data_IF_456699713628
#
_entry.id   IF_456699713628
#
_cell.length_a   1.000
_cell.length_b   1.000
_cell.length_c   1.000
_cell.angle_alpha   90.00
_cell.angle_beta   90.00
_cell.angle_gamma   90.00
#
_symmetry.space_group_name_H-M   'P 1'
#
loop_
_entity.id
_entity.type
_entity.pdbx_description
1 polymer ?
#
# COMPACT_ATOMS: atom_id res chain seq x y z
N UNK A 1 -2.69 -22.65 4.57
CA UNK A 1 -2.42 -22.20 5.47
C UNK A 1 -2.94 -21.80 6.95
N UNK A 2 -2.55 -21.69 8.12
CA UNK A 2 -3.49 -21.68 9.32
C UNK A 2 -3.72 -20.33 9.43
N UNK A 3 -4.98 -20.65 9.18
CA UNK A 3 -5.71 -19.11 9.10
C UNK A 3 -5.92 -18.27 10.39
N UNK A 4 -5.12 -17.57 10.50
CA UNK A 4 -4.97 -16.45 11.83
C UNK A 4 -6.04 -15.30 11.65
N UNK A 5 -6.92 -15.45 13.11
CA UNK A 5 -7.63 -14.47 13.08
C UNK A 5 -6.90 -12.94 13.11
N UNK A 6 -7.66 -11.48 12.70
CA UNK A 6 -6.60 -10.90 12.58
C UNK A 6 -6.35 -10.00 13.95
N UNK A 7 -7.65 -10.48 15.21
CA UNK A 7 -7.40 -10.13 16.83
C UNK A 7 -6.01 -10.47 17.20
N UNK A 8 -5.78 -11.51 16.65
CA UNK A 8 -4.32 -11.85 17.22
C UNK A 8 -3.27 -11.83 16.75
N UNK A 9 -3.22 -11.07 15.55
CA UNK A 9 -2.04 -10.65 14.87
C UNK A 9 -1.29 -9.16 15.38
N UNK A 10 0.06 -9.30 16.02
CA UNK A 10 0.76 -8.44 15.78
C UNK A 10 0.94 -6.76 15.32
N UNK A 11 0.92 -6.03 15.88
CA UNK A 11 1.11 -4.72 15.18
C UNK A 11 1.08 -4.81 13.62
N UNK A 12 2.77 -5.92 12.84
CA UNK A 12 3.10 -6.22 11.75
C UNK A 12 3.38 -7.15 11.84
N UNK A 13 3.03 -8.19 10.44
CA UNK A 13 4.10 -9.60 10.54
C UNK A 13 4.13 -10.22 9.13
N UNK A 14 5.61 -10.29 9.03
CA UNK A 14 5.81 -10.87 7.56
C UNK A 14 4.89 -12.57 7.13
N UNK A 15 4.51 -12.48 5.96
CA UNK A 15 3.65 -13.15 5.51
C UNK A 15 4.67 -14.37 4.64
N UNK A 16 4.73 -15.13 4.07
CA UNK A 16 5.29 -15.64 2.61
C UNK A 16 4.22 -16.33 2.22
N UNK A 17 4.46 -15.19 0.87
CA UNK A 17 3.21 -15.68 -0.24
C UNK A 17 3.92 -16.97 -1.42
N UNK A 18 5.00 -16.64 -1.63
CA UNK A 18 5.40 -18.05 -2.53
C UNK A 18 6.05 -19.07 -1.46
N UNK A 19 6.39 -20.09 -1.84
CA UNK A 19 6.67 -21.19 -0.99
C UNK A 19 7.97 -21.20 -1.61
N UNK A 20 8.90 -21.69 -0.57
CA UNK A 20 10.10 -21.97 -0.71
C UNK A 20 10.46 -22.96 -2.13
N UNK A 21 10.57 -22.83 -2.97
CA UNK A 21 11.25 -23.58 -4.11
C UNK A 21 12.36 -24.67 -3.68
N UNK A 22 11.78 -25.64 -3.37
CA UNK A 22 12.85 -26.91 -2.99
C UNK A 22 13.88 -26.78 -4.11
N UNK A 23 15.10 -26.59 -3.84
CA UNK A 23 16.06 -26.55 -5.08
C UNK A 23 16.03 -27.98 -5.29
N UNK A 24 15.61 -28.06 -6.39
CA UNK A 24 16.46 -29.34 -7.42
C UNK A 24 17.18 -29.18 -8.00
N UNK A 25 18.50 -29.29 -7.54
CA UNK A 25 19.60 -29.34 -8.51
C UNK A 25 19.77 -30.11 -9.68
N UNK A 26 18.81 -29.20 -10.58
CA UNK A 26 19.07 -30.20 -12.32
C UNK A 26 19.97 -29.26 -13.02
N UNK A 27 20.85 -29.38 -13.28
CA UNK A 27 21.76 -28.91 -14.02
C UNK A 27 21.35 -29.12 -15.74
N UNK A 28 20.48 -27.68 -15.83
CA UNK A 28 19.60 -27.65 -17.18
C UNK A 28 20.26 -26.69 -17.83
N UNK A 29 20.83 -26.97 -18.82
CA UNK A 29 21.57 -25.87 -19.72
C UNK A 29 21.01 -24.32 -20.17
N UNK A 30 20.81 -23.57 -20.11
CA UNK A 30 19.94 -22.25 -20.22
C UNK A 30 19.58 -21.99 -21.73
N UNK A 31 18.26 -22.19 -21.99
CA UNK A 31 17.75 -21.87 -23.41
C UNK A 31 17.77 -19.89 -23.90
N UNK A 32 18.15 -20.19 -25.04
CA UNK A 32 18.81 -19.01 -25.99
C UNK A 32 17.94 -17.78 -26.07
N UNK A 33 17.10 -17.56 -25.30
CA UNK A 33 15.92 -16.45 -25.00
C UNK A 33 15.26 -15.91 -23.94
N UNK A 34 15.82 -16.33 -22.43
CA UNK A 34 15.00 -16.09 -21.33
C UNK A 34 14.54 -14.81 -22.23
N UNK A 35 12.92 -14.09 -21.86
CA UNK A 35 12.33 -13.08 -22.34
C UNK A 35 13.25 -11.56 -21.39
N UNK A 36 13.57 -10.41 -21.60
CA UNK A 36 14.01 -9.26 -20.83
C UNK A 36 13.99 -9.04 -19.84
N UNK A 37 13.93 -8.74 -19.01
CA UNK A 37 13.98 -8.59 -17.49
C UNK A 37 12.94 -6.86 -17.21
N UNK A 38 12.13 -7.89 -16.57
CA UNK A 38 11.10 -6.44 -16.05
C UNK A 38 11.72 -4.93 -16.15
N UNK A 39 11.60 -4.26 -17.17
CA UNK A 39 11.96 -2.29 -16.96
C UNK A 39 10.64 -1.48 -16.34
N UNK A 40 11.27 -0.87 -15.55
CA UNK A 40 9.91 0.36 -15.57
C UNK A 40 10.57 1.49 -16.44
N UNK A 41 9.08 2.11 -17.04
CA UNK A 41 9.25 3.00 -17.99
C UNK A 41 9.39 4.17 -17.53
N UNK A 42 8.41 4.58 -15.95
CA UNK A 42 7.88 5.83 -15.95
C UNK A 42 7.54 5.62 -14.54
N UNK A 43 7.26 6.58 -13.48
CA UNK A 43 6.82 6.37 -11.86
C UNK A 43 4.93 6.86 -12.81
N UNK A 44 4.62 5.62 -12.00
CA UNK A 44 2.77 6.06 -11.95
C UNK A 44 2.45 4.40 -11.27
N UNK A 45 1.10 4.77 -11.48
CA UNK A 45 0.19 3.49 -10.39
C UNK A 45 -0.86 3.44 -11.15
N UNK A 46 -0.57 1.87 -11.21
CA UNK A 46 -2.58 1.67 -11.13
C UNK A 46 -3.52 1.42 -9.89
N UNK A 47 -4.70 1.12 -10.04
CA UNK A 47 -5.44 0.98 -8.45
C UNK A 47 -7.29 0.48 -9.42
N UNK A 48 -7.22 -0.19 -8.39
CA UNK A 48 -8.78 -1.03 -8.54
C UNK A 48 -9.03 -0.61 -6.89
N UNK A 49 -10.40 -0.68 -7.21
CA UNK A 49 -11.20 -0.49 -5.64
C UNK A 49 -12.47 -1.35 -6.51
N UNK A 50 -13.17 -2.41 -5.22
CA UNK A 50 -14.14 -2.90 -5.78
C UNK A 50 -14.20 -4.58 -5.33
N UNK A 51 -14.97 -5.99 -5.89
CA UNK A 51 -14.92 -7.41 -5.45
C UNK A 51 -13.59 -7.92 -5.44
N UNK A 52 -13.30 -8.62 -5.06
CA UNK A 52 -11.85 -9.31 -5.82
C UNK A 52 -11.69 -10.03 -6.55
N UNK A 53 -10.39 -9.80 -7.53
CA UNK A 53 -10.72 -10.16 -8.74
C UNK A 53 -10.37 -11.28 -9.09
N UNK A 54 -11.09 -11.63 -10.22
CA UNK A 54 -11.50 -13.33 -10.48
C UNK A 54 -10.06 -13.63 -11.15
N UNK A 55 -9.37 -14.71 -10.72
CA UNK A 55 -8.20 -15.56 -11.04
C UNK A 55 -8.42 -17.14 -11.46
N UNK A 56 -8.74 -17.87 -12.77
CA UNK A 56 -9.22 -18.87 -12.97
C UNK A 56 -8.34 -19.72 -12.34
N UNK A 57 -8.41 -20.58 -11.72
CA UNK A 57 -7.37 -21.78 -11.32
C UNK A 57 -7.48 -22.30 -13.39
N UNK A 58 -6.74 -22.02 -13.86
CA UNK A 58 -6.56 -23.05 -15.13
C UNK A 58 -6.64 -24.41 -14.41
N UNK A 59 -7.61 -25.58 -15.50
CA UNK A 59 -7.51 -27.04 -15.61
C UNK A 59 -6.31 -27.70 -15.80
N UNK A 60 -5.62 -26.94 -17.03
CA UNK A 60 -4.34 -27.24 -17.67
C UNK A 60 -3.15 -27.02 -17.89
N UNK A 61 -2.20 -27.89 -17.27
CA UNK A 61 -0.64 -27.38 -17.33
C UNK A 61 -0.14 -26.90 -18.39
N UNK A 62 -1.02 -26.59 -19.21
CA UNK A 62 -0.28 -25.82 -20.56
C UNK A 62 -1.45 -24.35 -21.08
N UNK A 63 -1.95 -24.42 -19.84
CA UNK A 63 -2.19 -22.74 -19.97
C UNK A 63 -1.33 -21.64 -19.31
N UNK A 64 -1.03 -20.48 -20.60
CA UNK A 64 -0.32 -19.23 -20.27
C UNK A 64 -0.37 -19.05 -18.98
N UNK A 65 0.73 -19.02 -17.51
CA UNK A 65 0.96 -18.27 -16.80
C UNK A 65 0.40 -16.93 -16.67
N UNK A 66 0.77 -16.04 -17.82
CA UNK A 66 0.73 -14.67 -18.13
C UNK A 66 -0.91 -14.23 -18.41
N UNK A 67 -2.22 -15.24 -18.25
CA UNK A 67 -3.19 -14.80 -18.06
C UNK A 67 -3.62 -13.64 -17.49
N UNK A 68 -3.73 -12.65 -18.14
CA UNK A 68 -4.11 -11.42 -17.44
C UNK A 68 -5.82 -10.63 -17.84
N UNK A 69 -6.24 -11.54 -18.46
CA UNK A 69 -7.63 -11.31 -19.16
C UNK A 69 -8.74 -10.58 -18.40
N UNK A 70 -8.33 -11.36 -17.29
CA UNK A 70 -9.57 -10.61 -15.70
C UNK A 70 -9.27 -9.53 -15.82
N UNK A 71 -8.08 -8.48 -15.41
CA UNK A 71 -7.47 -7.67 -14.96
C UNK A 71 -8.95 -6.62 -15.60
N UNK A 72 -8.71 -5.17 -14.92
CA UNK A 72 -9.47 -4.10 -16.17
C UNK A 72 -8.88 -3.68 -17.52
N UNK A 73 -9.56 -3.24 -18.03
CA UNK A 73 -8.96 -2.26 -19.31
C UNK A 73 -7.39 -1.46 -18.84
N UNK A 74 -7.63 -0.95 -17.85
CA UNK A 74 -6.95 0.41 -17.36
C UNK A 74 -5.82 -0.43 -16.83
N UNK A 75 -5.62 -1.92 -16.02
CA UNK A 75 -4.34 -2.06 -16.43
C UNK A 75 -3.55 -2.26 -17.20
N UNK A 76 -4.38 -3.08 -18.29
CA UNK A 76 -3.32 -3.38 -19.63
C UNK A 76 -2.85 -1.49 -20.14
N UNK A 77 -3.95 -0.91 -19.85
CA UNK A 77 -3.08 0.34 -20.65
C UNK A 77 -2.54 0.98 -19.50
N UNK A 78 -2.26 1.08 -18.65
CA UNK A 78 -0.91 1.42 -17.62
C UNK A 78 0.28 0.67 -17.81
N UNK A 79 0.21 -0.83 -17.56
CA UNK A 79 1.27 -1.96 -18.03
C UNK A 79 1.69 -1.66 -19.26
N UNK A 80 0.99 -1.17 -20.70
CA UNK A 80 1.98 -1.11 -21.43
C UNK A 80 2.77 -0.02 -21.61
N UNK A 81 2.02 1.38 -20.91
CA UNK A 81 2.60 2.55 -20.65
C UNK A 81 3.56 2.33 -19.83
N UNK A 82 3.92 1.56 -18.84
CA UNK A 82 4.89 1.73 -17.63
C UNK A 82 6.08 0.87 -17.82
N UNK A 83 5.40 -0.37 -18.20
CA UNK A 83 6.53 -1.72 -17.94
C UNK A 83 6.71 -2.15 -19.41
N UNK A 84 8.25 -2.86 -18.90
CA UNK A 84 8.58 -3.33 -20.91
C UNK A 84 9.50 -4.56 -20.19
N UNK A 85 9.45 -5.35 -20.72
CA UNK A 85 10.33 -6.63 -20.17
C UNK A 85 8.66 -8.04 -20.03
N UNK A 86 9.13 -8.94 -19.24
CA UNK A 86 8.27 -10.02 -18.44
C UNK A 86 7.08 -9.10 -18.74
N UNK A 87 6.01 -9.87 -18.50
CA UNK A 87 4.70 -9.69 -17.77
C UNK A 87 4.59 -9.10 -16.44
N UNK A 88 4.37 -8.35 -15.63
CA UNK A 88 4.02 -8.12 -14.61
C UNK A 88 3.29 -8.88 -13.84
N UNK A 89 2.43 -9.55 -14.53
CA UNK A 89 1.18 -10.56 -13.96
C UNK A 89 1.56 -11.38 -13.64
N UNK A 90 2.94 -12.25 -14.24
CA UNK A 90 4.28 -12.91 -13.75
C UNK A 90 3.99 -13.09 -11.55
N UNK A 91 4.61 -12.17 -11.51
CA UNK A 91 5.09 -11.06 -10.56
C UNK A 91 3.60 -11.30 -9.81
N UNK A 92 2.66 -10.56 -9.92
CA UNK A 92 1.54 -10.08 -9.08
C UNK A 92 0.79 -11.19 -8.64
N UNK A 93 0.29 -12.49 -9.70
CA UNK A 93 -0.76 -13.46 -10.09
C UNK A 93 -0.63 -14.01 -8.29
N UNK A 94 0.58 -14.52 -8.05
CA UNK A 94 1.10 -15.27 -6.87
C UNK A 94 1.03 -14.78 -5.15
N UNK A 95 0.95 -12.87 -5.41
CA UNK A 95 0.37 -12.43 -4.65
C UNK A 95 -1.06 -12.32 -4.37
N UNK A 96 -1.22 -11.66 -5.44
CA UNK A 96 -2.74 -11.71 -5.43
C UNK A 96 -3.65 -12.82 -5.05
N UNK A 97 -3.67 -13.96 -5.27
CA UNK A 97 -4.06 -15.44 -4.73
C UNK A 97 -3.96 -15.69 -3.87
N UNK A 98 -2.75 -15.63 -2.73
CA UNK A 98 -2.51 -15.18 -1.26
C UNK A 98 -3.60 -14.38 -0.80
N UNK A 99 -3.26 -13.35 -1.26
CA UNK A 99 -3.85 -11.96 -0.42
C UNK A 99 -5.94 -12.40 -0.63
N UNK A 100 -6.37 -12.80 -1.96
CA UNK A 100 -7.45 -13.45 -1.31
C UNK A 100 -8.16 -14.24 -0.88
N UNK A 101 -7.34 -15.34 -1.00
CA UNK A 101 -7.43 -16.55 0.42
C UNK A 101 -7.32 -15.80 1.92
N UNK A 102 -6.15 -14.86 1.98
CA UNK A 102 -5.81 -14.09 3.23
C UNK A 102 -7.22 -13.57 3.33
N UNK A 103 -7.83 -13.11 2.47
CA UNK A 103 -8.85 -11.89 2.93
C UNK A 103 -10.17 -12.16 2.90
N UNK A 104 -10.70 -13.71 2.52
CA UNK A 104 -11.53 -14.13 2.20
C UNK A 104 -12.05 -14.97 3.79
N UNK A 105 -10.63 -15.45 3.75
CA UNK A 105 -10.55 -16.23 6.04
C UNK A 105 -10.81 -15.33 6.46
N UNK A 106 -10.56 -14.13 6.27
CA UNK A 106 -11.16 -13.02 7.43
C UNK A 106 -13.00 -12.35 7.16
N UNK A 107 -13.56 -12.86 6.26
CA UNK A 107 -14.66 -12.28 6.06
C UNK A 107 -14.54 -11.40 5.07
N UNK A 108 -14.16 -11.15 4.32
CA UNK A 108 -14.15 -10.12 3.20
C UNK A 108 -13.99 -10.54 1.99
N UNK A 109 -14.59 -9.50 1.06
CA UNK A 109 -14.96 -9.72 -0.45
C UNK A 109 -14.42 -9.23 -1.44
N UNK A 110 -14.08 -7.69 -1.09
CA UNK A 110 -13.50 -6.52 -1.32
C UNK A 110 -12.32 -5.84 -1.23
N UNK A 111 -11.57 -4.92 -2.06
CA UNK A 111 -10.63 -4.25 -1.20
C UNK A 111 -10.33 -3.13 -2.62
N UNK A 112 -9.02 -2.73 -1.89
CA UNK A 112 -8.60 -1.00 -2.48
C UNK A 112 -6.90 -1.71 -2.68
N UNK A 113 -6.88 -1.95 -4.21
CA UNK A 113 -5.43 -2.26 -4.50
C UNK A 113 -4.47 -1.34 -5.26
N UNK A 114 -3.52 -0.68 -4.51
CA UNK A 114 -2.92 0.10 -5.15
C UNK A 114 -1.42 -0.34 -5.97
N UNK A 115 -1.57 -0.54 -6.78
CA UNK A 115 0.12 -0.65 -7.77
C UNK A 115 0.99 0.52 -8.20
N UNK A 116 2.11 0.63 -7.88
CA UNK A 116 3.33 1.47 -7.88
C UNK A 116 4.19 0.94 -8.67
N UNK A 117 4.49 1.48 -9.64
CA UNK A 117 5.99 1.39 -10.41
C UNK A 117 6.53 2.62 -10.02
N UNK A 118 8.18 2.58 -9.74
CA UNK A 118 8.66 4.01 -9.25
C UNK A 118 10.16 3.73 -10.28
N UNK A 119 10.59 4.86 -10.83
CA UNK A 119 11.72 5.04 -11.64
C UNK A 119 12.62 5.45 -9.93
N UNK A 120 14.37 5.41 -9.88
CA UNK A 120 15.63 5.32 -9.15
C UNK A 120 14.54 6.84 -8.76
N UNK A 121 14.74 7.30 -7.27
CA UNK A 121 14.65 8.70 -6.63
C UNK A 121 15.49 8.55 -5.33
N UNK A 122 15.85 9.98 -5.51
CA UNK A 122 16.47 10.23 -4.15
C UNK A 122 15.36 10.56 -2.65
N UNK A 123 14.45 11.08 -2.99
CA UNK A 123 13.21 11.08 -2.22
C UNK A 123 13.11 10.51 -0.91
N UNK A 124 14.12 8.88 -0.62
CA UNK A 124 14.02 8.04 0.20
C UNK A 124 14.97 7.97 0.83
N UNK A 125 16.03 9.36 0.18
CA UNK A 125 16.97 8.76 1.07
C UNK A 125 17.40 9.13 2.67
N UNK A 126 16.51 9.80 2.50
CA UNK A 126 15.64 9.99 4.29
C UNK A 126 14.60 9.36 4.41
N UNK A 127 14.55 8.55 5.62
CA UNK A 127 13.75 7.67 5.60
C UNK A 127 12.27 8.31 6.17
N UNK A 128 10.86 7.95 5.79
CA UNK A 128 10.30 8.57 6.01
C UNK A 128 8.96 7.49 6.89
N UNK A 129 9.55 7.82 8.10
CA UNK A 129 8.89 6.97 9.59
C UNK A 129 7.76 7.61 9.53
N UNK A 130 6.27 6.47 9.69
CA UNK A 130 5.25 6.70 9.69
C UNK A 130 3.99 5.91 10.14
N UNK A 131 2.80 6.01 10.55
CA UNK A 131 1.82 5.31 10.50
C UNK A 131 0.73 6.06 9.33
N UNK A 132 0.25 4.42 8.99
CA UNK A 132 -0.84 5.10 8.06
C UNK A 132 -2.26 5.34 8.91
N UNK A 133 -2.76 6.44 8.24
CA UNK A 133 -4.07 6.61 8.96
C UNK A 133 -5.38 5.16 8.83
N UNK A 134 -6.20 5.85 9.21
CA UNK A 134 -7.47 4.89 9.48
C UNK A 134 -8.51 5.19 8.29
N UNK A 135 -8.27 4.01 7.32
CA UNK A 135 -8.85 4.11 5.82
C UNK A 135 -10.04 4.37 5.82
N UNK A 136 -10.90 4.04 7.28
CA UNK A 136 -12.55 4.27 7.56
C UNK A 136 -12.83 5.15 8.44
N UNK A 137 -12.24 5.91 8.60
CA UNK A 137 -12.33 7.07 9.67
C UNK A 137 -12.94 7.79 9.39
N UNK A 138 -14.52 8.00 10.12
CA UNK A 138 -15.60 8.88 9.29
C UNK A 138 -15.16 10.62 10.26
N UNK A 139 -13.70 10.51 11.13
CA UNK A 139 -13.67 11.63 11.78
C UNK A 139 -12.57 12.75 10.99
N UNK A 140 -11.80 12.20 10.24
CA UNK A 140 -10.94 12.91 9.57
C UNK A 140 -11.55 13.66 8.39
N UNK A 141 -12.71 13.24 7.74
CA UNK A 141 -13.02 13.50 6.65
C UNK A 141 -14.03 15.49 6.73
N UNK A 142 -14.75 15.13 8.44
CA UNK A 142 -15.27 16.60 8.40
C UNK A 142 -14.47 17.59 9.33
N UNK A 143 -13.44 17.64 9.39
CA UNK A 143 -12.07 18.27 9.85
C UNK A 143 -11.22 19.30 8.95
N UNK A 144 -11.80 19.25 7.81
CA UNK A 144 -11.42 19.86 6.29
C UNK A 144 -12.01 21.12 6.36
N UNK A 145 -13.37 21.01 7.39
CA UNK A 145 -14.59 22.63 6.87
C UNK A 145 -14.07 22.78 8.32
N UNK A 146 -13.77 23.06 9.50
CA UNK A 146 -14.11 23.53 10.45
C UNK A 146 -12.81 24.25 11.08
N UNK A 147 -12.32 24.84 11.02
CA UNK A 147 -11.01 25.39 11.80
C UNK A 147 -11.67 26.50 12.72
N UNK A 148 -12.07 26.10 13.72
CA UNK A 148 -12.72 26.70 14.92
C UNK A 148 -14.02 25.89 16.02
N UNK A 149 -13.52 25.35 16.56
CA UNK A 149 -14.07 25.47 18.40
C UNK A 149 -12.71 24.42 18.85
N UNK A 150 -12.54 25.12 20.26
CA UNK A 150 -11.90 24.67 21.35
C UNK A 150 -12.98 22.90 21.80
N UNK A 151 -11.46 22.38 21.57
CA UNK A 151 -12.28 20.54 21.64
C UNK A 151 -11.73 20.17 23.05
N UNK A 152 -12.95 21.26 24.45
CA UNK A 152 -13.39 20.25 25.26
C UNK A 152 -13.87 18.54 24.39
N UNK A 153 -13.68 17.82 25.22
CA UNK A 153 -13.70 16.49 25.16
C UNK A 153 -15.07 16.23 25.53
N UNK A 154 -15.75 16.22 24.44
CA UNK A 154 -17.18 15.33 24.79
C UNK A 154 -17.15 14.21 24.44
N UNK A 155 -17.57 13.26 25.13
CA UNK A 155 -17.92 11.67 25.18
C UNK A 155 -19.14 11.79 24.98
N UNK A 156 -19.41 11.68 23.87
CA UNK A 156 -20.73 10.79 23.19
C UNK A 156 -20.80 9.98 22.91
N UNK A 157 -20.81 8.80 24.10
CA UNK A 157 -21.29 7.74 24.15
C UNK A 157 -22.58 7.34 22.85
N UNK A 158 -22.07 7.16 21.71
CA UNK A 158 -23.54 6.60 20.54
C UNK A 158 -23.74 5.24 21.30
N UNK A 159 -24.42 4.79 21.73
CA UNK A 159 -24.51 2.96 21.60
C UNK A 159 -25.33 2.90 20.44
N UNK A 160 -24.22 2.86 19.14
CA UNK A 160 -24.73 1.91 17.88
C UNK A 160 -23.38 0.93 17.60
N UNK A 161 -24.09 -0.89 17.65
CA UNK A 161 -23.31 -1.59 17.36
C UNK A 161 -21.15 -1.04 16.89
N UNK A 162 -20.37 -1.50 17.42
CA UNK A 162 -19.34 -0.99 17.03
C UNK A 162 -18.97 -1.87 16.04
N UNK A 163 -19.27 -1.70 15.14
CA UNK A 163 -18.41 -2.33 13.38
C UNK A 163 -17.17 -2.13 14.00
N UNK A 164 -17.10 -3.00 14.29
CA UNK A 164 -15.46 -3.40 14.02
C UNK A 164 -14.69 -3.02 12.31
N UNK A 165 -14.40 -2.06 12.22
CA UNK A 165 -13.83 -1.38 10.90
C UNK A 165 -12.48 -2.12 10.65
N UNK A 166 -12.70 -2.53 9.49
CA UNK A 166 -11.13 -2.64 8.92
C UNK A 166 -10.18 -2.16 9.18
N UNK A 167 -9.30 -2.95 9.42
CA UNK A 167 -7.69 -1.57 10.57
C UNK A 167 -6.37 -2.27 10.20
N UNK A 168 -6.39 -2.97 8.95
CA UNK A 168 -5.33 -3.21 8.25
C UNK A 168 -5.17 -3.45 6.98
N UNK A 169 -4.07 -3.44 6.05
CA UNK A 169 -3.49 -3.37 4.96
C UNK A 169 -2.86 -4.96 4.30
N UNK A 170 -2.12 -5.16 3.68
CA UNK A 170 -1.30 -6.33 3.05
C UNK A 170 -0.40 -5.18 2.18
N UNK A 171 1.27 -5.56 1.76
CA UNK A 171 1.85 -4.68 1.22
C UNK A 171 2.94 -5.59 0.51
N UNK A 172 3.57 -5.43 -0.24
CA UNK A 172 4.68 -6.57 -0.90
C UNK A 172 5.12 -5.67 -1.79
N UNK A 173 6.59 -6.11 -2.28
CA UNK A 173 7.16 -5.20 -3.43
C UNK A 173 7.73 -6.71 -4.20
N UNK A 174 7.23 -6.37 -5.70
CA UNK A 174 7.86 -7.03 -6.53
C UNK A 174 8.99 -6.90 -7.44
N UNK A 175 9.13 -5.92 -6.87
CA UNK A 175 10.95 -5.86 -7.77
C UNK A 175 11.11 -4.19 -7.18
N UNK A 176 12.34 -4.15 -6.15
CA UNK A 176 13.23 -3.86 -6.03
C UNK A 176 12.69 -3.76 -4.10
N UNK A 177 13.04 -3.08 -3.27
CA UNK A 177 13.41 -2.95 -1.59
C UNK A 177 12.33 -3.15 -1.30
N UNK A 178 12.17 -3.82 -0.25
CA UNK A 178 10.99 -3.94 0.96
C UNK A 178 10.50 -3.06 1.63
N UNK A 179 9.35 -2.68 2.13
CA UNK A 179 8.99 -1.75 3.06
C UNK A 179 9.48 -2.05 4.35
N UNK A 180 10.56 -0.56 5.04
CA UNK A 180 10.98 -1.13 6.12
C UNK A 180 9.96 -0.95 7.34
N UNK A 181 9.98 -1.61 8.47
CA UNK A 181 9.08 -2.43 9.12
C UNK A 181 10.18 -1.75 10.99
N UNK A 182 9.43 -0.63 11.66
CA UNK A 182 10.27 -0.33 13.15
C UNK A 182 9.66 -2.34 13.69
N UNK A 183 10.79 -2.56 14.41
CA UNK A 183 10.46 -3.60 15.57
C UNK A 183 9.18 -3.48 16.67
N UNK A 184 9.96 -2.61 17.15
CA UNK A 184 9.27 -2.51 18.34
C UNK A 184 8.31 -1.13 18.28
N UNK A 185 7.43 -1.24 17.71
CA UNK A 185 5.96 -0.91 17.39
C UNK A 185 5.36 0.23 18.12
N UNK A 186 5.65 0.09 19.12
CA UNK A 186 5.21 0.81 20.53
C UNK A 186 6.00 1.98 20.76
N UNK A 187 7.34 1.86 21.17
CA UNK A 187 8.55 2.77 21.40
C UNK A 187 8.46 3.70 19.71
N UNK A 188 8.49 3.19 18.96
CA UNK A 188 8.06 3.71 17.47
C UNK A 188 7.17 4.92 17.27
N UNK A 189 6.50 4.63 17.75
CA UNK A 189 4.70 5.30 17.85
C UNK A 189 4.89 6.45 18.77
N UNK A 190 5.38 6.24 20.26
CA UNK A 190 5.47 6.63 20.80
C UNK A 190 6.87 8.22 20.37
N UNK A 191 7.70 8.46 20.23
CA UNK A 191 8.51 8.43 19.39
C UNK A 191 7.95 9.64 18.21
N UNK A 192 7.15 8.93 17.12
CA UNK A 192 6.46 9.76 16.13
C UNK A 192 5.28 10.85 16.71
N UNK A 193 4.82 10.36 17.74
CA UNK A 193 3.57 11.60 18.65
C UNK A 193 4.37 12.23 18.93
N UNK A 194 5.90 12.09 19.74
CA UNK A 194 6.42 13.08 20.58
C UNK A 194 7.26 14.16 19.75
N UNK A 195 7.39 13.49 18.45
CA UNK A 195 8.50 14.21 17.47
C UNK A 195 6.69 15.50 16.83
N UNK A 196 6.05 14.76 16.08
CA UNK A 196 5.14 15.53 15.63
C UNK A 196 4.79 16.78 16.88
N UNK A 197 4.23 16.75 17.84
CA UNK A 197 3.96 17.45 19.09
C UNK A 197 5.10 18.57 19.02
N UNK A 198 6.26 18.13 19.22
CA UNK A 198 7.44 19.05 19.18
C UNK A 198 7.23 20.13 18.53
N UNK A 199 7.56 19.47 17.12
CA UNK A 199 7.48 20.33 15.49
C UNK A 199 6.49 21.15 15.94
N UNK A 200 5.28 20.81 15.89
CA UNK A 200 3.58 21.64 16.09
C UNK A 200 4.41 22.78 17.19
N UNK A 201 4.70 22.10 18.24
CA UNK A 201 4.73 23.53 19.70
C UNK A 201 5.94 24.22 19.32
N UNK A 202 6.90 23.92 18.31
CA UNK A 202 8.07 25.07 18.02
C UNK A 202 7.93 25.63 16.72
N UNK A 203 7.06 25.44 15.91
CA UNK A 203 6.48 26.15 14.49
C UNK A 203 5.80 27.27 14.73
N UNK A 204 5.84 28.27 14.64
CA UNK A 204 4.63 29.61 14.08
C UNK A 204 3.19 28.49 14.22
N UNK A 205 2.29 29.35 14.50
CA UNK A 205 0.67 28.65 14.24
C UNK A 205 0.43 29.23 12.66
N UNK A 206 0.13 28.19 12.18
CA UNK A 206 -0.29 28.64 10.86
C UNK A 206 -1.59 28.12 10.33
N UNK A 207 -2.39 28.22 10.26
CA UNK A 207 -3.83 28.15 10.13
C UNK A 207 -4.28 28.14 8.32
N UNK A 208 -3.97 26.52 8.16
CA UNK A 208 -3.92 26.28 6.40
C UNK A 208 -5.33 25.74 6.14
N UNK A 209 -5.93 25.85 4.87
CA UNK A 209 -6.97 25.56 4.56
C UNK A 209 -6.73 24.83 2.92
N UNK A 210 -5.44 25.24 2.58
CA UNK A 210 -5.27 24.94 1.20
C UNK A 210 -4.26 23.32 1.62
N UNK A 211 -4.36 22.15 0.76
CA UNK A 211 -3.62 20.79 0.66
C UNK A 211 -2.38 20.91 -0.23
N UNK A 212 -1.82 22.22 -0.86
CA UNK A 212 -0.81 22.59 -1.51
C UNK A 212 0.30 23.81 -0.38
N UNK A 213 -0.41 23.81 0.90
CA UNK A 213 0.06 24.93 1.45
C UNK A 213 2.11 24.72 1.65
N UNK A 214 3.06 25.44 1.64
CA UNK A 214 4.42 25.41 1.63
C UNK A 214 5.02 25.18 3.34
N UNK A 215 3.96 26.00 4.25
CA UNK A 215 4.07 25.83 5.57
C UNK A 215 3.75 24.65 5.71
N UNK A 216 2.98 23.86 5.64
CA UNK A 216 2.00 22.54 5.98
C UNK A 216 3.38 21.21 5.35
N UNK A 217 3.75 21.82 3.94
CA UNK A 217 4.80 20.86 3.41
C UNK A 217 6.44 20.74 4.31
N UNK A 218 6.65 22.49 4.26
CA UNK A 218 7.82 22.22 5.53
C UNK A 218 7.40 21.75 6.98
N UNK A 219 6.43 21.72 7.35
CA UNK A 219 6.06 21.23 8.86
C UNK A 219 6.53 19.36 8.85
N UNK A 220 5.50 18.87 7.51
CA UNK A 220 5.56 17.91 7.01
C UNK A 220 7.67 17.33 7.07
N UNK A 221 8.57 18.17 6.14
CA UNK A 221 9.46 17.77 6.37
C UNK A 221 10.61 17.96 7.50
N UNK A 222 10.27 19.00 8.46
CA UNK A 222 10.76 19.41 9.49
C UNK A 222 10.73 17.76 10.37
N UNK A 223 9.20 17.50 10.67
CA UNK A 223 8.62 15.97 11.18
C UNK A 223 9.33 15.04 10.62
N UNK A 224 9.48 14.60 9.00
CA UNK A 224 10.15 13.54 8.39
C UNK A 224 11.69 13.77 8.97
N UNK A 225 12.50 14.94 8.99
CA UNK A 225 13.75 14.89 9.17
C UNK A 225 13.96 14.51 10.79
N UNK A 226 13.47 15.60 11.14
CA UNK A 226 13.51 14.60 13.25
C UNK A 226 12.96 13.58 13.34
N UNK A 227 11.99 12.72 13.00
CA UNK A 227 11.94 11.63 12.60
C UNK A 227 13.18 10.54 12.49
N UNK A 228 13.81 11.21 10.88
CA UNK A 228 15.18 10.21 10.65
C UNK A 228 15.87 10.04 11.36
N UNK A 229 16.44 11.69 12.87
CA UNK A 229 17.17 10.94 13.43
C UNK A 229 16.83 11.07 14.45
N UNK A 230 15.70 10.52 15.10
CA UNK A 230 15.30 9.73 16.01
C UNK A 230 15.23 8.76 16.07
N UNK A 231 14.86 7.88 15.09
CA UNK A 231 14.70 6.38 15.16
C UNK A 231 15.85 5.65 13.85
N UNK A 232 16.90 6.83 13.92
CA UNK A 232 18.25 6.34 13.15
C UNK A 232 19.07 4.50 13.54
N UNK A 233 18.55 4.55 14.59
CA UNK A 233 19.47 2.92 15.57
C UNK A 233 18.43 2.33 15.75
N UNK A 234 16.81 2.54 15.18
CA UNK A 234 15.68 1.68 15.19
C UNK A 234 15.71 0.36 14.77
N UNK A 235 15.43 -0.80 15.50
CA UNK A 235 16.19 -2.14 14.31
C UNK A 235 14.86 -2.23 13.76
N UNK A 236 14.94 -2.87 12.40
CA UNK A 236 14.28 -2.87 11.25
C UNK A 236 13.71 -4.14 10.52
N UNK A 237 13.34 -4.59 10.43
CA UNK A 237 12.53 -5.72 9.35
C UNK A 237 12.05 -5.17 8.16
N UNK A 238 12.81 -5.78 6.89
CA UNK A 238 12.38 -5.46 5.43
C UNK A 238 11.91 -6.86 5.09
N UNK A 239 10.84 -6.78 4.35
CA UNK A 239 10.03 -7.82 3.58
C UNK A 239 11.03 -8.19 2.23
N UNK A 240 11.58 -9.29 1.88
CA UNK A 240 11.90 -9.73 0.70
C UNK A 240 11.23 -10.18 0.06
N UNK A 241 12.08 -10.84 -0.98
CA UNK A 241 11.20 -11.81 -2.49
C UNK A 241 10.32 -12.64 -1.69
N UNK A 242 8.93 -12.67 -2.43
CA UNK A 242 8.57 -13.94 -2.07
C UNK A 242 7.20 -13.61 -0.59
N UNK A 243 7.57 -12.49 0.06
CA UNK A 243 6.80 -12.34 1.50
C UNK A 243 6.22 -10.94 1.44
N UNK A 244 4.95 -11.20 1.98
CA UNK A 244 4.27 -9.42 1.93
C UNK A 244 3.68 -9.05 2.93
N UNK A 245 3.97 -7.58 3.63
CA UNK A 245 3.45 -7.77 4.95
C UNK A 245 1.89 -7.65 5.60
N UNK A 246 2.10 -8.06 6.39
CA UNK A 246 0.43 -7.75 7.06
C UNK A 246 0.43 -6.45 8.22
N UNK A 247 -0.19 -5.57 8.11
CA UNK A 247 0.06 -4.55 9.26
C UNK A 247 -1.13 -3.99 9.52
N UNK A 248 -1.27 -3.65 10.58
CA UNK A 248 -2.57 -2.63 11.54
C UNK A 248 -2.13 -0.83 10.97
N UNK A 249 -3.34 -0.54 10.77
CA UNK A 249 -3.52 1.09 10.34
C UNK A 249 -3.74 1.75 11.18
N UNK A 250 -3.78 3.09 11.63
CA UNK A 250 -4.38 4.29 12.20
C UNK A 250 -3.47 4.70 13.55
N UNK A 251 -3.08 6.11 14.22
CA UNK A 251 -2.36 6.06 15.07
C UNK A 251 -2.14 5.48 16.60
N UNK A 252 -3.68 4.97 16.94
CA UNK A 252 -3.57 4.08 18.15
C UNK A 252 -2.84 2.79 17.69
N UNK A 253 -2.58 1.88 16.94
CA UNK A 253 -2.27 0.57 16.37
C UNK A 253 -1.79 0.16 15.22
N UNK A 254 -1.37 1.41 14.75
CA UNK A 254 -0.67 0.93 13.36
C UNK A 254 0.52 1.00 13.24
N UNK A 255 1.34 -0.16 12.51
CA UNK A 255 2.86 -0.20 12.79
C UNK A 255 3.27 0.96 11.56
N UNK A 256 3.96 1.40 12.95
CA UNK A 256 5.95 2.43 11.64
C UNK A 256 6.99 1.60 10.74
N UNK A 257 6.64 2.09 9.91
CA UNK A 257 7.33 1.67 8.84
C UNK A 257 7.83 3.18 7.75
N UNK A 258 8.75 2.77 6.99
CA UNK A 258 9.23 3.60 6.10
C UNK A 258 9.59 2.77 4.71
N UNK A 259 8.86 3.55 3.68
CA UNK A 259 9.89 3.32 2.15
C UNK A 259 11.35 3.09 2.53
N UNK A 260 12.20 1.85 1.72
CA UNK A 260 13.69 1.99 1.62
C UNK A 260 14.14 3.07 0.52
N UNK A 261 15.43 3.33 0.53
CA UNK A 261 16.71 4.08 -0.18
C UNK A 261 16.12 3.30 -1.36
N UNK A 262 15.87 4.47 -2.64
CA UNK A 262 15.43 4.07 -4.03
C UNK A 262 16.34 4.35 -5.06
N UNK A 263 17.25 5.36 -4.65
CA UNK A 263 18.33 5.82 -5.53
C UNK A 263 18.71 4.61 -6.18
N UNK A 264 19.26 3.40 -5.68
CA UNK A 264 20.13 2.39 -6.33
C UNK A 264 18.85 1.73 -7.67
N UNK A 265 17.72 1.50 -7.87
CA UNK A 265 16.80 1.25 -8.57
C UNK A 265 14.99 1.48 -8.60
N UNK A 266 14.36 0.63 -9.40
CA UNK A 266 13.39 0.69 -10.08
C UNK A 266 12.75 -0.33 -8.99
N UNK A 267 11.32 -0.03 -8.49
CA UNK A 267 10.46 -0.50 -8.18
C UNK A 267 9.13 -0.91 -8.11
N UNK A 268 8.52 -1.75 -7.96
CA UNK A 268 7.29 -2.18 -7.98
C UNK A 268 6.39 -2.38 -6.53
N UNK A 269 5.93 -1.66 -5.92
CA UNK A 269 5.28 -1.64 -4.65
C UNK A 269 3.72 -2.13 -4.69
N UNK A 270 3.35 -2.90 -3.86
CA UNK A 270 1.61 -3.57 -3.88
C UNK A 270 0.93 -3.00 -2.68
N UNK A 271 0.11 -2.64 -2.46
CA UNK A 271 -0.72 -2.24 -1.10
C UNK A 271 -1.92 -2.77 -1.62
N UNK A 272 -2.72 -3.19 -0.67
CA UNK A 272 -4.04 -3.95 -1.11
C UNK A 272 -4.95 -3.70 0.52
N UNK A 273 -5.94 -2.11 0.65
CA UNK A 273 -6.98 -1.99 1.66
C UNK A 273 -7.73 -2.90 1.88
N UNK A 274 -7.97 -4.32 2.68
CA UNK A 274 -9.59 -4.84 2.45
C UNK A 274 -10.85 -3.77 2.92
N UNK A 275 -11.63 -4.35 2.88
CA UNK A 275 -12.80 -3.61 3.91
C UNK A 275 -13.78 -4.33 3.28
N UNK A 276 -15.31 -4.09 3.83
CA UNK A 276 -16.55 -4.08 3.57
C UNK A 276 -16.94 -3.38 2.34
N UNK A 277 -18.26 -3.44 1.81
CA UNK A 277 -17.93 -3.01 0.24
C UNK A 277 -18.92 -1.46 1.18
N UNK A 278 -19.50 -1.32 1.59
CA UNK A 278 -19.62 0.16 2.48
C UNK A 278 -18.86 0.76 2.92
N UNK A 279 -17.86 0.29 3.56
CA UNK A 279 -16.06 0.95 3.76
C UNK A 279 -15.77 1.55 2.66
N UNK A 280 -15.70 0.76 1.92
CA UNK A 280 -15.36 0.94 0.27
C UNK A 280 -15.87 2.70 -0.51
N UNK A 281 -16.85 2.00 -0.58
CA UNK A 281 -17.72 2.81 -1.06
C UNK A 281 -17.68 4.35 -0.37
N UNK A 282 -17.85 4.40 0.82
CA UNK A 282 -17.45 5.81 1.46
C UNK A 282 -16.38 6.33 1.37
N UNK A 283 -15.30 5.86 0.91
CA UNK A 283 -14.04 6.36 1.14
C UNK A 283 -13.87 6.61 -0.35
N UNK A 284 -14.55 6.08 -1.58
CA UNK A 284 -14.73 6.45 -2.89
C UNK A 284 -15.50 7.76 -3.02
N UNK A 285 -16.48 7.58 -2.38
CA UNK A 285 -17.28 8.93 -2.51
C UNK A 285 -16.80 9.77 -1.85
N UNK A 286 -15.91 10.08 -0.61
CA UNK A 286 -15.33 11.42 -0.37
C UNK A 286 -14.05 11.85 -1.73
N UNK A 287 -13.56 11.25 -2.91
CA UNK A 287 -12.89 11.48 -3.52
C UNK A 287 -14.09 11.95 -5.01
N UNK A 288 -15.25 11.86 -4.93
CA UNK A 288 -16.39 12.07 -5.92
C UNK A 288 -16.05 10.60 -7.03
N UNK A 289 -15.89 9.55 -6.68
CA UNK A 289 -16.03 8.18 -7.64
C UNK A 289 -16.86 7.46 -7.24
N UNK A 290 -17.63 7.32 -7.76
CA UNK A 290 -19.37 6.95 -7.09
C UNK A 290 -19.27 5.47 -7.86
N UNK A 291 -18.64 5.70 -9.28
CA UNK A 291 -18.70 4.52 -9.63
C UNK A 291 -17.97 2.95 -9.31
N UNK A 292 -18.54 2.06 -9.22
CA UNK A 292 -18.43 1.11 -8.53
C UNK A 292 -18.94 -0.28 -9.07
N UNK A 293 -17.91 -1.13 -9.82
CA UNK A 293 -16.40 -1.09 -8.68
C UNK A 293 -15.60 -0.35 -9.73
N UNK A 294 -14.49 0.32 -9.84
CA UNK A 294 -13.39 1.24 -10.65
C UNK A 294 -12.32 0.70 -10.72
N UNK A 295 -11.53 1.31 -11.60
CA UNK A 295 -10.00 1.19 -12.27
C UNK A 295 -9.73 2.03 -12.58
N UNK A 296 -8.67 2.79 -12.34
CA UNK A 296 -8.10 3.80 -12.78
C UNK A 296 -6.10 3.74 -12.64
N UNK A 297 -5.77 4.59 -13.86
CA UNK A 297 -4.15 4.69 -13.51
C UNK A 297 -3.86 6.51 -12.91
N UNK A 298 -2.61 6.40 -12.69
CA UNK A 298 -1.66 7.91 -12.62
C UNK A 298 -1.22 7.70 -13.49
N UNK A 299 -0.28 8.87 -13.75
CA UNK A 299 1.17 8.86 -14.76
C UNK A 299 1.28 8.12 -15.60
N UNK A 300 0.03 8.02 -16.34
CA UNK A 300 0.11 7.65 -17.88
C UNK A 300 -0.13 8.85 -18.81
N UNK A 301 0.15 9.06 -19.90
CA UNK A 301 0.13 9.91 -21.13
C UNK A 301 -1.05 9.97 -21.27
N UNK A 302 -1.22 10.91 -22.26
CA UNK A 302 -2.93 11.39 -22.69
C UNK A 302 -2.42 10.54 -23.66
N UNK A 303 -3.84 10.15 -24.44
CA UNK A 303 -3.95 9.69 -25.75
C UNK A 303 -3.86 7.85 -25.69
N UNK A 304 -3.24 7.22 -24.67
CA UNK A 304 -3.35 5.72 -24.00
C UNK A 304 -4.77 5.43 -24.72
N UNK A 305 -5.67 5.95 -24.13
CA UNK A 305 -7.30 5.89 -23.99
C UNK A 305 -7.96 5.76 -25.30
N UNK A 306 -7.26 6.31 -26.45
CA UNK A 306 -8.25 6.50 -27.55
C UNK A 306 -8.16 5.65 -28.67
N UNK A 307 -7.05 4.39 -28.61
CA UNK A 307 -7.11 3.47 -29.98
C UNK A 307 -8.42 2.09 -29.96
N UNK A 308 -8.95 2.29 -29.21
CA UNK A 308 -10.42 1.24 -29.05
C UNK A 308 -11.71 2.31 -29.09
N UNK A 309 -11.65 2.56 -30.58
CA UNK A 309 -13.25 2.72 -30.69
C UNK A 309 -13.23 2.14 -31.95
#
# INVERSE_FOLDING_TARGET
MTITSIPHLPDFKLLPYKLPQITSTTTETPPSSSPPPIKILRTSSWTYCGPLLDFPLSKNDDDDESDDSSLPPSYHTWHRATIRGEPLIKLLKPFLLFAHEFIKSNGLKHYWITIRASLPTNDFNTPRWHVDDDFFDRGSAANLNNSNSNHHHTNHTSNNTKITRTQWKLATTLLGPGTMFATNTTSARQTLKAVKQAVKTSSPSHTCTSVICLGCANLAECVRKALADELKHVEVVQSKDGECCFFKVGDGIGAVHSEPRMDGGERVFVNIVPGREEELREVMGKWGMEEWPRAWCLGVPGGFWEEEG
#
